data_IF_693136555090
#
_entry.id   IF_693136555090
#
_cell.length_a   1.000
_cell.length_b   1.000
_cell.length_c   1.000
_cell.angle_alpha   90.00
_cell.angle_beta   90.00
_cell.angle_gamma   90.00
#
_symmetry.space_group_name_H-M   'P 1'
#
loop_
_entity.id
_entity.type
_entity.pdbx_description
1 polymer ?
#
# COMPACT_ATOMS: atom_id res chain seq x y z
N UNK A 1 16.65 1.01 -0.01
CA UNK A 1 15.90 0.38 -0.07
C UNK A 1 14.32 0.23 -0.49
N UNK A 2 14.04 -0.69 -1.02
CA UNK A 2 12.36 -0.55 -1.52
C UNK A 2 11.80 -1.26 -0.31
N UNK A 3 11.02 -0.40 0.27
CA UNK A 3 9.80 -0.56 1.01
C UNK A 3 8.44 -1.02 0.27
N UNK A 4 8.47 -2.01 0.01
CA UNK A 4 7.80 -2.49 -0.55
C UNK A 4 6.19 -2.40 0.09
N UNK A 5 5.17 -1.16 -0.75
CA UNK A 5 4.08 -0.85 0.00
C UNK A 5 3.63 -2.24 0.12
N UNK A 6 2.38 -2.20 1.39
CA UNK A 6 2.25 -3.36 2.30
C UNK A 6 0.97 -4.23 1.05
N UNK A 7 1.15 -4.89 0.39
CA UNK A 7 0.36 -6.06 -0.80
C UNK A 7 -0.71 -5.46 -1.07
N UNK A 8 -1.40 -4.90 -2.68
CA UNK A 8 -3.22 -5.10 -2.26
C UNK A 8 -3.85 -6.57 -2.05
N UNK A 9 -2.61 -7.85 -1.64
CA UNK A 9 -3.07 -8.85 -1.70
C UNK A 9 -3.53 -8.45 -0.09
N UNK A 10 -2.95 -8.15 0.75
CA UNK A 10 -3.34 -8.23 2.43
C UNK A 10 -4.55 -7.85 2.19
N UNK A 11 -5.16 -6.94 1.88
CA UNK A 11 -6.05 -5.80 1.49
C UNK A 11 -7.37 -6.72 0.93
N UNK A 12 -7.37 -7.56 -0.56
CA UNK A 12 -7.92 -8.27 -0.87
C UNK A 12 -8.66 -9.85 -0.02
N UNK A 13 -7.14 -10.29 0.69
CA UNK A 13 -7.66 -11.08 1.72
C UNK A 13 -8.51 -10.71 3.02
N UNK A 14 -8.12 -9.34 3.62
CA UNK A 14 -9.09 -9.34 4.76
C UNK A 14 -10.74 -9.10 3.62
N UNK A 15 -10.58 -8.20 2.58
CA UNK A 15 -12.49 -8.16 2.35
C UNK A 15 -12.82 -10.03 1.13
N UNK A 16 -12.43 -10.49 1.53
CA UNK A 16 -13.01 -11.66 0.72
C UNK A 16 -12.89 -12.48 2.30
N UNK A 17 -12.01 -12.89 3.30
CA UNK A 17 -12.41 -13.06 4.86
C UNK A 17 -13.82 -12.51 4.97
N UNK A 18 -13.60 -11.31 5.48
CA UNK A 18 -14.88 -10.53 5.56
C UNK A 18 -16.58 -11.23 4.86
N UNK A 19 -16.51 -10.96 3.96
CA UNK A 19 -17.56 -11.83 2.94
C UNK A 19 -17.63 -12.89 3.32
N UNK A 20 -16.22 -14.15 3.34
CA UNK A 20 -16.91 -15.43 3.64
C UNK A 20 -17.14 -15.69 4.97
N UNK A 21 -16.91 -15.18 6.40
CA UNK A 21 -16.95 -14.72 7.38
C UNK A 21 -18.53 -14.90 7.39
N UNK A 22 -19.53 -13.56 7.12
CA UNK A 22 -20.40 -13.27 7.07
C UNK A 22 -21.67 -14.03 6.49
N UNK A 23 -21.12 -14.74 4.87
CA UNK A 23 -21.97 -15.70 4.24
C UNK A 23 -22.29 -16.42 4.49
N UNK A 24 -20.91 -17.09 4.91
CA UNK A 24 -21.05 -18.47 5.07
C UNK A 24 -20.70 -18.76 6.29
N UNK A 25 -19.60 -17.94 7.05
CA UNK A 25 -19.57 -18.36 8.54
C UNK A 25 -20.62 -18.41 9.53
N UNK A 26 -21.21 -17.24 9.54
CA UNK A 26 -22.21 -16.68 10.20
C UNK A 26 -23.25 -17.82 10.18
N UNK A 27 -23.87 -18.48 9.34
CA UNK A 27 -24.71 -19.51 8.77
C UNK A 27 -24.53 -20.84 9.85
N UNK A 28 -23.37 -20.88 9.94
CA UNK A 28 -22.75 -22.28 10.55
C UNK A 28 -22.81 -22.15 11.58
N UNK A 29 -21.80 -21.35 12.85
CA UNK A 29 -22.15 -21.25 13.83
C UNK A 29 -22.15 -19.22 13.86
N UNK A 30 -22.83 -18.87 15.10
CA UNK A 30 -22.79 -17.56 15.02
C UNK A 30 -21.97 -16.60 15.79
N UNK A 31 -21.35 -17.69 16.50
CA UNK A 31 -19.93 -16.98 17.20
C UNK A 31 -18.78 -17.03 16.84
N UNK A 32 -18.34 -17.97 15.98
CA UNK A 32 -17.20 -18.07 15.25
C UNK A 32 -17.71 -16.45 14.20
N UNK A 33 -18.55 -16.95 13.28
CA UNK A 33 -19.05 -15.45 12.42
C UNK A 33 -18.57 -14.06 13.12
N UNK A 34 -19.08 -13.67 14.20
CA UNK A 34 -18.73 -12.66 14.38
C UNK A 34 -16.88 -12.52 15.11
N UNK A 35 -16.72 -13.75 16.01
CA UNK A 35 -15.28 -13.33 15.75
C UNK A 35 -14.38 -13.07 14.53
N UNK A 36 -14.35 -14.00 13.62
CA UNK A 36 -13.68 -13.55 12.93
C UNK A 36 -13.83 -12.66 11.63
N UNK A 37 -15.51 -12.00 11.22
CA UNK A 37 -15.45 -10.99 10.58
C UNK A 37 -14.89 -9.51 11.81
N UNK A 38 -15.12 -9.53 12.99
CA UNK A 38 -14.07 -8.70 13.99
C UNK A 38 -12.22 -8.76 13.82
N UNK A 39 -11.68 -9.93 13.27
CA UNK A 39 -10.47 -10.09 12.93
C UNK A 39 -10.23 -9.38 11.48
N UNK A 40 -11.23 -9.62 10.68
CA UNK A 40 -10.92 -9.11 8.99
C UNK A 40 -11.18 -7.77 9.25
N UNK A 41 -12.52 -7.28 10.16
CA UNK A 41 -12.43 -5.73 10.29
C UNK A 41 -11.55 -4.96 10.63
N UNK A 42 -9.99 -5.42 11.83
CA UNK A 42 -9.02 -5.44 12.39
C UNK A 42 -8.22 -5.27 10.72
N UNK A 43 -8.05 -5.90 10.25
CA UNK A 43 -6.94 -6.44 9.22
C UNK A 43 -7.16 -5.31 7.79
N UNK A 44 -8.79 -5.14 7.59
CA UNK A 44 -8.70 -4.02 6.73
C UNK A 44 -8.62 -2.91 7.33
N UNK A 45 -8.56 -2.50 8.22
CA UNK A 45 -8.01 -1.02 9.02
C UNK A 45 -7.03 -1.06 9.17
N UNK A 46 -6.16 -1.89 9.47
CA UNK A 46 -4.93 -1.71 9.22
C UNK A 46 -3.95 -2.21 7.97
N UNK A 47 -5.05 -2.47 7.33
CA UNK A 47 -4.16 -2.36 5.68
C UNK A 47 -4.31 -0.62 5.33
N UNK A 48 -5.87 -0.25 5.22
CA UNK A 48 -5.70 1.13 5.51
C UNK A 48 -4.85 2.19 6.04
N UNK A 49 -4.49 1.60 7.55
CA UNK A 49 -3.11 2.51 8.06
C UNK A 49 -1.65 1.94 7.01
N UNK A 50 -1.71 1.19 6.96
CA UNK A 50 -0.21 0.94 6.19
C UNK A 50 0.05 1.52 4.98
N UNK A 51 -1.42 1.49 4.45
CA UNK A 51 -1.42 2.16 2.76
C UNK A 51 -1.33 3.69 3.08
N UNK A 52 -2.03 4.62 3.87
CA UNK A 52 -1.47 5.96 3.98
C UNK A 52 -0.14 6.29 4.92
N UNK A 53 0.20 5.53 5.38
CA UNK A 53 1.90 5.46 5.65
C UNK A 53 2.87 5.73 4.80
N UNK A 54 2.57 5.16 3.63
CA UNK A 54 3.05 5.07 2.39
C UNK A 54 3.75 6.12 2.03
N UNK A 55 5.40 6.21 2.12
CA UNK A 55 5.69 7.34 1.31
C UNK A 55 5.36 7.92 0.07
N UNK A 56 4.72 8.74 -0.09
CA UNK A 56 4.45 9.47 -1.55
C UNK A 56 5.49 8.73 -2.68
N UNK A 57 5.38 7.98 -3.70
CA UNK A 57 6.17 7.23 -4.22
C UNK A 57 7.29 8.50 -5.04
N UNK A 58 6.77 9.75 -5.28
CA UNK A 58 7.65 11.60 -5.10
C UNK A 58 8.78 11.38 -4.52
N UNK A 59 8.79 11.19 -3.87
CA UNK A 59 10.27 11.57 -2.98
C UNK A 59 11.59 11.09 -4.17
N UNK A 60 11.51 9.29 -4.35
CA UNK A 60 12.86 9.04 -5.10
C UNK A 60 11.97 9.38 -6.76
N UNK A 61 11.16 9.89 -7.08
CA UNK A 61 11.13 10.10 -8.44
C UNK A 61 11.57 11.51 -8.61
N UNK A 62 10.97 12.51 -7.92
CA UNK A 62 11.85 13.78 -8.05
C UNK A 62 12.96 14.02 -7.62
N UNK A 63 14.06 12.91 -7.60
CA UNK A 63 15.30 12.70 -7.02
C UNK A 63 16.08 12.28 -7.92
N UNK A 64 15.11 12.11 -8.65
CA UNK A 64 16.00 10.90 -9.83
C UNK A 64 15.62 11.69 -11.55
N UNK A 65 14.97 12.97 -11.43
CA UNK A 65 14.35 13.62 -12.45
C UNK A 65 15.44 14.91 -11.94
N UNK A 66 16.03 15.46 -10.61
CA UNK A 66 16.62 16.64 -10.38
C UNK A 66 17.51 16.62 -10.73
N UNK A 67 17.79 15.21 -10.34
CA UNK A 67 19.76 14.91 -10.27
C UNK A 67 19.91 14.86 -12.35
N UNK A 68 18.76 13.91 -13.21
CA UNK A 68 19.00 14.46 -14.45
C UNK A 68 19.37 15.92 -15.40
N UNK A 69 18.40 16.98 -14.72
CA UNK A 69 18.23 18.69 -14.93
C UNK A 69 19.61 18.68 -14.27
N UNK A 70 20.11 18.44 -13.48
CA UNK A 70 21.74 19.07 -12.56
C UNK A 70 22.25 19.07 -14.25
N UNK A 71 22.76 17.44 -14.39
CA UNK A 71 23.48 16.65 -15.43
C UNK A 71 23.46 17.70 -16.60
N UNK A 72 22.38 17.87 -16.99
CA UNK A 72 21.79 18.50 -19.00
C UNK A 72 22.89 20.03 -18.73
N UNK A 73 22.01 20.77 -17.54
CA UNK A 73 22.42 22.02 -16.98
C UNK A 73 23.81 22.32 -17.26
N UNK A 74 25.18 21.03 -16.55
CA UNK A 74 26.30 21.55 -16.60
C UNK A 74 26.56 21.45 -17.81
N UNK A 75 26.23 20.17 -18.53
CA UNK A 75 26.83 19.99 -20.30
C UNK A 75 27.04 21.13 -20.79
N UNK A 76 25.91 22.01 -21.33
CA UNK A 76 25.08 23.32 -21.49
C UNK A 76 26.57 24.08 -21.25
N UNK A 77 26.57 24.29 -20.14
CA UNK A 77 27.59 25.44 -19.56
C UNK A 77 28.99 25.28 -20.04
N UNK A 78 29.31 24.06 -19.40
CA UNK A 78 30.57 23.26 -20.43
C UNK A 78 30.96 23.78 -21.73
N UNK A 79 29.80 23.42 -22.66
CA UNK A 79 30.10 23.75 -24.03
C UNK A 79 29.85 25.08 -24.32
N UNK A 80 29.78 26.40 -23.42
CA UNK A 80 29.55 27.59 -23.82
C UNK A 80 30.85 27.96 -23.46
N UNK A 81 31.65 27.52 -22.46
CA UNK A 81 33.39 27.85 -22.75
C UNK A 81 34.49 27.59 -23.76
#
# INVERSE_FOLDING_TARGET
MKYATLSSGFMLTSMLGFLISVLYVYKMDESWGVAFSLIFILMFIASIISMTKAPVADETAYQHLAVHEKAMRNKVLLRKK
#
